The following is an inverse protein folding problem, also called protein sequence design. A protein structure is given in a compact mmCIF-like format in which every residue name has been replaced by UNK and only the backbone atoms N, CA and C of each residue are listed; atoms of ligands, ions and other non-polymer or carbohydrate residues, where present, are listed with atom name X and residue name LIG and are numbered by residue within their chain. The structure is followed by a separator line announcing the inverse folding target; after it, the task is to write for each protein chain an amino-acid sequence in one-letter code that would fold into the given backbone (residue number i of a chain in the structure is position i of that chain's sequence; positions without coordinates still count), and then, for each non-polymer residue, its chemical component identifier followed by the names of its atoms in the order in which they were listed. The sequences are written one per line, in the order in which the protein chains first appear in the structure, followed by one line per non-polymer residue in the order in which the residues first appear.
data_IF_769004101111
#
_entry.id   IF_769004101111
#
_cell.length_a   1.000
_cell.length_b   1.000
_cell.length_c   1.000
_cell.angle_alpha   90.00
_cell.angle_beta   90.00
_cell.angle_gamma   90.00
#
_symmetry.space_group_name_H-M   'P 1'
#
loop_
_entity.id
_entity.type
_entity.pdbx_description
1 polymer ?
#
# COMPACT_ATOMS: atom_id res chain seq x y z
N UNK A 1 13.38 -0.41 15.23
CA UNK A 1 12.97 -1.68 14.11
C UNK A 1 12.55 -1.78 13.00
N UNK A 2 12.87 -0.90 12.07
CA UNK A 2 12.46 -0.40 10.66
C UNK A 2 14.33 -0.93 9.75
N UNK A 3 15.65 -0.97 10.96
CA UNK A 3 16.89 -0.82 10.62
C UNK A 3 16.92 -2.45 11.18
N UNK A 4 16.41 -3.23 11.76
CA UNK A 4 16.14 -4.83 11.36
C UNK A 4 15.69 -5.31 10.39
N UNK A 5 15.20 -4.49 9.22
CA UNK A 5 14.51 -5.67 8.39
C UNK A 5 15.56 -5.84 7.14
N UNK A 6 15.11 -6.94 6.99
CA UNK A 6 16.14 -7.39 5.40
C UNK A 6 15.62 -6.91 4.61
N UNK A 7 14.33 -7.39 4.10
CA UNK A 7 13.28 -7.78 3.00
C UNK A 7 12.08 -7.67 3.31
N UNK A 8 11.15 -7.18 3.05
CA UNK A 8 9.47 -6.93 2.66
C UNK A 8 9.31 -7.42 1.54
N UNK A 9 8.67 -8.97 1.12
CA UNK A 9 8.19 -9.18 0.08
C UNK A 9 6.15 -8.92 0.09
N UNK A 10 6.08 -8.23 -1.10
CA UNK A 10 4.97 -8.15 -1.42
C UNK A 10 4.36 -9.07 -2.66
N UNK A 11 3.31 -9.70 -3.00
CA UNK A 11 2.79 -10.50 -3.87
C UNK A 11 1.41 -9.81 -3.71
N UNK A 12 1.23 -9.40 -5.40
CA UNK A 12 0.19 -8.83 -6.08
C UNK A 12 -0.32 -9.30 -7.13
N UNK A 13 -1.44 -8.37 -8.24
CA UNK A 13 -1.81 -8.72 -9.36
C UNK A 13 -0.58 -8.32 -10.41
N UNK A 14 -0.62 -9.01 -11.36
CA UNK A 14 -0.02 -8.49 -12.99
C UNK A 14 -0.38 -7.18 -12.92
N UNK A 15 -1.49 -6.74 -13.10
CA UNK A 15 -1.83 -5.16 -13.16
C UNK A 15 -1.06 -4.31 -12.44
N UNK A 16 -0.82 -4.94 -11.31
CA UNK A 16 -0.53 -3.63 -10.44
C UNK A 16 1.59 -4.14 -10.33
N UNK A 17 1.96 -4.86 -10.72
CA UNK A 17 3.23 -5.33 -11.65
C UNK A 17 3.74 -4.13 -12.62
N UNK A 18 2.56 -3.89 -13.59
CA UNK A 18 2.58 -3.27 -14.87
C UNK A 18 2.32 -2.24 -14.33
N UNK A 19 1.63 -1.85 -13.74
CA UNK A 19 0.99 -0.07 -13.95
C UNK A 19 1.90 0.82 -12.55
N UNK A 20 2.14 0.14 -11.67
CA UNK A 20 2.50 0.53 -10.18
C UNK A 20 4.07 -0.15 -9.50
N UNK A 21 4.83 -0.72 -10.16
CA UNK A 21 5.72 -1.49 -9.55
C UNK A 21 7.01 -0.57 -10.11
N UNK A 22 7.27 0.36 -9.15
CA UNK A 22 8.56 1.53 -9.97
C UNK A 22 9.71 1.56 -8.91
N UNK A 23 10.90 1.20 -9.93
CA UNK A 23 12.21 1.18 -9.06
C UNK A 23 13.10 2.66 -9.52
N UNK A 24 13.89 2.97 -8.63
CA UNK A 24 14.47 4.26 -8.99
C UNK A 24 14.08 5.80 -8.47
N UNK A 25 14.67 7.04 -8.74
CA UNK A 25 14.17 8.12 -8.06
C UNK A 25 12.52 8.25 -8.46
N UNK A 26 11.77 8.89 -7.27
CA UNK A 26 10.80 9.15 -7.85
C UNK A 26 10.58 10.72 -7.64
N UNK A 27 10.30 11.53 -9.04
CA UNK A 27 10.32 12.80 -9.08
C UNK A 27 9.55 13.95 -8.67
N UNK A 28 8.29 13.27 -7.77
CA UNK A 28 7.48 14.43 -7.73
C UNK A 28 6.40 13.45 -6.92
N UNK A 29 4.89 14.02 -6.75
CA UNK A 29 3.77 13.31 -5.69
C UNK A 29 3.26 12.04 -6.29
N UNK A 30 3.02 12.87 -8.03
CA UNK A 30 2.33 11.50 -8.91
C UNK A 30 3.36 10.43 -9.62
N UNK A 31 4.61 10.72 -9.06
CA UNK A 31 5.31 8.97 -9.09
C UNK A 31 4.75 8.33 -7.68
N UNK A 32 5.06 8.93 -6.50
CA UNK A 32 4.94 8.40 -5.58
C UNK A 32 3.40 7.79 -5.25
N UNK A 33 2.19 8.19 -5.51
CA UNK A 33 1.04 7.86 -5.63
C UNK A 33 1.18 6.79 -6.45
N UNK A 34 1.84 6.71 -7.57
CA UNK A 34 1.65 5.42 -8.10
C UNK A 34 2.95 4.47 -8.17
N UNK A 35 3.73 4.54 -7.05
CA UNK A 35 4.68 3.54 -6.45
C UNK A 35 4.39 2.65 -5.26
N UNK A 36 3.44 1.28 -5.56
CA UNK A 36 3.66 0.07 -4.86
C UNK A 36 4.45 0.34 -3.97
N UNK A 37 5.78 0.15 -3.94
CA UNK A 37 6.95 0.35 -3.09
C UNK A 37 7.10 1.45 -2.07
N UNK A 38 6.49 2.68 -2.62
CA UNK A 38 6.86 3.91 -1.87
C UNK A 38 5.44 3.78 -0.45
N UNK A 39 4.55 3.60 -1.49
CA UNK A 39 2.80 2.95 -0.49
C UNK A 39 3.30 2.34 0.83
N UNK A 40 3.70 1.42 0.29
CA UNK A 40 4.34 0.17 1.56
C UNK A 40 5.20 0.62 2.53
N UNK A 41 6.32 1.54 1.62
CA UNK A 41 7.32 1.57 2.94
C UNK A 41 6.79 3.13 4.29
N UNK A 42 5.86 3.76 3.29
CA UNK A 42 5.38 4.47 4.20
C UNK A 42 4.27 4.46 4.97
N UNK A 43 4.02 3.52 4.74
CA UNK A 43 2.46 2.70 5.38
C UNK A 43 3.68 1.52 6.92
N UNK A 44 4.32 1.42 6.51
CA UNK A 44 5.30 0.46 7.37
C UNK A 44 5.71 1.57 8.52
N UNK A 45 6.24 3.04 7.70
CA UNK A 45 6.98 3.62 8.61
C UNK A 45 5.84 4.65 9.27
N UNK A 46 5.04 5.20 9.22
CA UNK A 46 4.03 5.65 9.26
C UNK A 46 2.78 5.07 10.18
N UNK A 47 2.29 3.70 10.06
CA UNK A 47 1.17 3.10 10.05
C UNK A 47 -0.20 3.60 9.38
N UNK A 48 -0.15 4.82 8.53
CA UNK A 48 -1.10 5.05 7.51
C UNK A 48 -0.41 5.66 6.84
N UNK A 49 -1.22 6.26 5.43
CA UNK A 49 -1.17 6.72 4.56
C UNK A 49 -2.04 8.08 4.36
N UNK A 50 -1.98 9.12 3.91
CA UNK A 50 -2.60 10.18 3.76
C UNK A 50 -1.83 10.75 2.64
N UNK A 51 -2.51 11.99 2.29
CA UNK A 51 -1.87 13.09 0.83
C UNK A 51 -0.47 13.81 0.90
N UNK A 52 -0.55 13.95 2.25
CA UNK A 52 0.74 14.60 2.75
C UNK A 52 2.57 13.43 2.62
N UNK A 53 2.19 12.32 2.91
CA UNK A 53 2.92 11.65 2.90
C UNK A 53 3.60 11.56 1.16
N UNK A 54 2.68 12.11 -0.24
CA UNK A 54 3.53 11.98 -0.99
C UNK A 54 4.52 13.21 -1.43
N UNK A 55 4.41 13.92 -0.38
CA UNK A 55 5.03 15.52 -0.56
C UNK A 55 7.00 15.33 -0.19
N UNK A 56 7.31 16.05 -0.98
CA UNK A 56 8.90 16.29 -0.49
C UNK A 56 9.27 16.21 0.74
N UNK A 57 8.56 16.76 1.44
CA UNK A 57 8.70 16.73 3.20
C UNK A 57 9.38 15.29 3.98
N UNK A 58 8.29 14.33 3.33
CA UNK A 58 8.33 13.12 3.53
C UNK A 58 8.74 11.93 2.68
N UNK A 59 9.13 12.49 1.03
CA UNK A 59 9.47 11.82 0.61
C UNK A 59 11.34 11.82 0.64
N UNK A 60 11.95 12.65 1.12
CA UNK A 60 13.15 13.21 1.57
C UNK A 60 13.71 12.22 2.92
N UNK A 61 12.82 11.85 3.13
CA UNK A 61 13.19 10.59 4.68
C UNK A 61 13.95 9.72 4.27
N UNK A 62 15.49 9.25 4.43
CA UNK A 62 15.95 8.41 3.99
C UNK A 62 15.42 6.81 4.43
N UNK A 63 14.90 6.85 5.01
CA UNK A 63 14.34 5.42 5.76
C UNK A 63 13.30 5.35 4.63
N UNK A 64 12.28 6.16 4.19
CA UNK A 64 11.40 5.20 2.73
C UNK A 64 12.37 4.82 1.77
N UNK A 65 13.40 5.79 1.24
CA UNK A 65 14.31 5.13 0.20
C UNK A 65 15.16 3.61 0.75
N UNK A 66 15.31 3.84 2.03
CA UNK A 66 16.01 2.70 2.29
C UNK A 66 15.42 1.65 2.20
N UNK A 67 14.00 1.15 3.20
CA UNK A 67 13.03 0.84 2.70
C UNK A 67 12.12 -0.14 1.57
N UNK A 68 12.33 1.09 0.55
CA UNK A 68 11.80 1.38 -0.90
C UNK A 68 12.72 0.09 -1.23
N UNK A 69 14.28 0.34 -1.17
CA UNK A 69 15.06 -0.97 -1.89
C UNK A 69 15.14 -2.10 -1.42
N UNK A 70 14.77 -2.43 -0.12
CA UNK A 70 14.44 -4.13 0.36
C UNK A 70 12.97 -4.62 0.34
N UNK A 71 11.93 -3.74 -0.56
CA UNK A 71 10.83 -4.49 -1.06
C UNK A 71 10.67 -5.15 -2.27
N UNK A 72 9.99 -6.12 -2.27
CA UNK A 72 10.33 -7.29 -3.34
C UNK A 72 8.90 -7.57 -4.05
N UNK A 73 8.57 -7.30 -5.08
CA UNK A 73 7.35 -7.33 -5.39
C UNK A 73 7.36 -8.30 -6.85
N UNK A 74 6.42 -9.29 -6.25
CA UNK A 74 6.24 -9.97 -7.43
C UNK A 74 4.72 -10.08 -7.93
N UNK A 75 4.54 -10.88 -9.01
CA UNK A 75 2.76 -11.20 -9.61
C UNK A 75 2.56 -12.61 -8.61
N UNK A 76 1.76 -12.78 -8.06
CA UNK A 76 0.71 -14.10 -7.69
C UNK A 76 -0.41 -14.31 -8.73
N UNK A 77 -0.02 -15.29 -9.60
CA UNK A 77 -0.91 -16.17 -10.95
C UNK A 77 -2.23 -15.94 -10.52
N UNK A 78 -3.00 -16.42 -8.87
CA UNK A 78 -4.36 -16.18 -8.61
C UNK A 78 -4.91 -15.33 -8.71
N UNK A 79 -4.11 -14.23 -7.51
CA UNK A 79 -4.50 -12.74 -7.43
C UNK A 79 -4.94 -12.17 -9.44
N UNK A 80 -4.05 -12.64 -9.94
CA UNK A 80 -4.48 -12.14 -11.50
C UNK A 80 -5.58 -12.41 -11.81
N UNK A 81 -5.81 -13.39 -11.49
CA UNK A 81 -6.80 -14.59 -12.15
C UNK A 81 -8.15 -14.34 -11.52
N UNK A 82 -8.17 -13.67 -10.61
CA UNK A 82 -9.35 -13.83 -9.77
C UNK A 82 -9.62 -11.82 -10.04
N UNK A 83 -8.73 -10.76 -10.13
CA UNK A 83 -8.96 -9.45 -10.72
C UNK A 83 -9.76 -9.55 -11.84
N UNK A 84 -9.38 -10.69 -13.13
CA UNK A 84 -10.21 -10.05 -13.96
C UNK A 84 -11.74 -11.01 -13.88
N UNK A 85 -11.74 -11.89 -13.09
CA UNK A 85 -12.36 -12.65 -12.89
C UNK A 85 -14.18 -11.69 -12.37
N UNK A 86 -15.10 -11.81 -13.20
CA UNK A 86 -16.59 -10.52 -12.87
C UNK A 86 -17.04 -11.34 -11.59
N UNK A 87 -16.53 -12.35 -11.32
CA UNK A 87 -17.83 -12.39 -9.54
C UNK A 87 -16.70 -12.33 -8.92
N UNK A 88 -15.41 -12.24 -8.84
CA UNK A 88 -14.59 -11.81 -7.61
C UNK A 88 -14.48 -10.44 -7.85
N UNK A 89 -13.31 -10.06 -9.25
CA UNK A 89 -12.79 -8.59 -9.01
C UNK A 89 -11.88 -8.55 -7.66
N UNK A 90 -10.92 -9.37 -7.10
CA UNK A 90 -10.71 -8.76 -6.07
C UNK A 90 -9.59 -7.92 -6.55
N UNK A 91 -8.99 -7.50 -5.68
CA UNK A 91 -7.70 -6.38 -5.64
C UNK A 91 -6.36 -7.16 -4.78
N UNK A 92 -6.25 -8.26 -4.40
CA UNK A 92 -5.57 -9.02 -3.84
C UNK A 92 -3.78 -8.58 -3.35
N UNK A 93 -3.81 -8.12 -2.60
CA UNK A 93 -1.98 -8.04 -1.99
C UNK A 93 -1.79 -8.76 -0.90
N UNK A 94 -0.46 -9.00 -0.82
CA UNK A 94 0.04 -9.45 1.10
C UNK A 94 1.12 -8.87 1.06
N UNK A 95 1.85 -8.59 2.25
CA UNK A 95 2.94 -8.17 2.69
C UNK A 95 3.78 -9.20 3.73
N UNK A 96 4.80 -9.17 3.87
CA UNK A 96 5.45 -9.91 4.59
C UNK A 96 6.35 -9.51 4.79
N UNK A 97 7.54 -9.44 5.99
CA UNK A 97 8.56 -8.54 6.88
C UNK A 97 9.43 -9.49 6.85
N UNK A 98 10.60 -9.57 6.58
CA UNK A 98 11.91 -10.46 7.20
C UNK A 98 12.68 -9.65 7.78
N UNK A 99 12.96 -10.10 8.85
CA UNK A 99 13.93 -9.45 9.65
C UNK A 99 15.69 -10.15 9.73
N UNK A 100 16.69 -9.80 10.04
CA UNK A 100 18.09 -9.33 9.60
C UNK A 100 18.35 -10.87 10.83
N UNK A 101 17.83 -10.79 12.25
CA UNK A 101 17.74 -12.30 12.50
C UNK A 101 17.25 -13.58 11.82
N UNK A 102 16.44 -13.72 11.11
CA UNK A 102 16.13 -14.69 10.28
C UNK A 102 14.49 -14.75 10.50
N UNK A 103 13.85 -14.17 11.76
CA UNK A 103 12.57 -14.20 11.99
C UNK A 103 11.80 -13.60 10.82
N UNK A 104 10.72 -13.75 11.02
CA UNK A 104 9.62 -13.16 9.90
C UNK A 104 8.08 -12.55 10.40
N UNK A 105 7.54 -11.77 10.34
CA UNK A 105 6.16 -11.84 10.50
C UNK A 105 5.31 -12.69 9.50
N UNK A 106 4.06 -12.67 10.20
CA UNK A 106 3.03 -13.63 9.20
C UNK A 106 2.77 -12.67 8.17
N UNK A 107 2.67 -13.51 7.15
CA UNK A 107 2.05 -13.02 5.88
C UNK A 107 0.73 -12.56 6.00
N UNK A 108 0.43 -11.49 5.84
CA UNK A 108 -0.55 -10.66 5.88
C UNK A 108 -1.26 -10.08 4.38
N UNK A 109 -2.81 -10.84 4.15
CA UNK A 109 -2.89 -10.99 3.23
C UNK A 109 -4.35 -10.29 2.71
N UNK A 110 -4.40 -8.99 2.09
CA UNK A 110 -6.08 -8.46 1.74
C UNK A 110 -6.42 -8.78 0.41
N UNK A 111 -7.46 -9.49 0.36
CA UNK A 111 -8.16 -9.65 -1.25
C UNK A 111 -8.82 -8.45 -1.71
N UNK A 112 -9.56 -8.83 -0.43
CA UNK A 112 -10.68 -7.63 -1.22
C UNK A 112 -10.91 -5.80 -0.28
N UNK A 113 -10.14 -4.84 -0.79
CA UNK A 113 -10.09 -3.18 -0.12
C UNK A 113 -11.06 -2.74 0.48
N UNK A 114 -11.13 -2.13 1.38
CA UNK A 114 -12.05 -1.81 2.40
C UNK A 114 -13.37 -1.11 1.35
N UNK A 115 -12.91 -0.35 -0.06
CA UNK A 115 -14.02 0.15 -0.94
C UNK A 115 -14.85 -0.91 -1.38
N UNK A 116 -14.32 -2.16 -1.60
CA UNK A 116 -15.12 -3.34 -2.49
C UNK A 116 -16.26 -3.66 -2.24
N UNK A 117 -17.27 -4.11 -2.87
CA UNK A 117 -18.81 -4.46 -2.90
C UNK A 117 -19.06 -5.38 -1.73
N UNK A 118 -17.74 -6.65 -1.35
CA UNK A 118 -18.13 -7.38 -0.31
C UNK A 118 -17.60 -6.78 1.13
N UNK A 119 -16.95 -5.82 1.12
CA UNK A 119 -16.76 -5.06 2.38
C UNK A 119 -17.74 -4.36 2.70
N UNK A 120 -18.95 -4.07 2.40
CA UNK A 120 -20.15 -3.00 2.35
C UNK A 120 -20.15 -2.33 3.82
N UNK A 121 -20.28 -3.45 4.50
CA UNK A 121 -21.10 -2.98 6.31
C UNK A 121 -19.51 -2.15 6.93
N UNK A 122 -18.27 -2.64 6.33
CA UNK A 122 -16.98 -1.72 7.00
C UNK A 122 -16.69 -0.47 6.11
N UNK A 123 -17.22 -0.53 4.55
CA UNK A 123 -17.46 0.92 3.68
C UNK A 123 -18.34 1.65 4.36
N UNK A 124 -18.96 1.60 4.92
CA UNK A 124 -20.41 2.42 4.95
C UNK A 124 -19.44 3.18 6.14
N UNK A 125 -19.72 2.24 7.23
CA UNK A 125 -18.90 3.65 8.30
C UNK A 125 -17.69 4.07 8.00
N UNK A 126 -16.83 3.87 7.14
CA UNK A 126 -15.71 4.47 7.06
C UNK A 126 -15.90 5.70 5.84
N UNK A 127 -16.79 5.72 5.23
CA UNK A 127 -17.09 6.43 4.21
C UNK A 127 -17.68 7.27 4.63
N UNK A 128 -18.85 7.15 6.09
CA UNK A 128 -19.71 8.51 6.88
C UNK A 128 -18.29 9.35 7.10
N UNK A 129 -17.60 8.49 7.71
CA UNK A 129 -16.33 9.36 8.62
C UNK A 129 -15.75 10.23 7.87
N UNK A 130 -15.37 9.81 6.32
CA UNK A 130 -14.44 10.33 5.49
C UNK A 130 -15.33 11.65 5.20
N UNK A 131 -16.93 11.88 4.80
CA UNK A 131 -17.60 12.40 4.34
C UNK A 131 -17.75 13.54 5.27
N UNK A 132 -17.40 13.32 6.73
CA UNK A 132 -18.48 14.55 7.54
C UNK A 132 -16.87 15.33 7.85
N UNK A 133 -15.59 14.23 8.08
CA UNK A 133 -14.28 15.15 7.88
C UNK A 133 -13.97 15.69 6.78
N UNK A 134 -14.60 15.42 5.19
CA UNK A 134 -14.07 16.41 4.12
C UNK A 134 -14.90 17.44 4.58
N UNK A 135 -16.03 17.52 5.08
CA UNK A 135 -17.45 18.98 4.98
C UNK A 135 -16.53 19.66 5.92
N UNK A 136 -16.25 19.00 7.20
CA UNK A 136 -15.74 20.04 8.17
C UNK A 136 -14.76 20.43 7.90
N UNK A 137 -13.71 20.20 6.89
CA UNK A 137 -12.75 21.18 6.26
C UNK A 137 -13.34 22.61 5.49
N UNK A 138 -14.71 22.55 4.80
CA UNK A 138 -14.81 23.51 4.68
C UNK A 138 -15.88 24.11 5.06
N UNK A 139 -16.43 23.75 5.75
CA UNK A 139 -18.02 24.33 6.98
C UNK A 139 -17.76 24.16 8.14
N UNK A 140 -16.45 24.75 8.84
CA UNK A 140 -16.95 24.47 10.49
C UNK A 140 -18.33 24.10 11.51
N UNK A 141 -18.45 23.55 12.09
CA UNK A 141 -19.20 23.12 12.97
C UNK A 141 -20.24 24.28 13.48
#
# INVERSE_FOLDING_TARGET
RVDEVHSVAVHTTRSAVRCIDKTGPLNGPADRDHCLQYAVAVALLYGNITTEHYEDSVANDPRVDELRRKILIAENPQYSADYVDPDRRSCSNSVQVHFKDRTSTNKFEVEYPVGHRRRRMETFSALEKKFIASLHMKFPP
#
